data_IF_874766474537
#
_entry.id   IF_874766474537
#
_cell.length_a   1.000
_cell.length_b   1.000
_cell.length_c   1.000
_cell.angle_alpha   90.00
_cell.angle_beta   90.00
_cell.angle_gamma   90.00
#
_symmetry.space_group_name_H-M   'P 1'
#
loop_
_entity.id
_entity.type
_entity.pdbx_description
1 polymer ?
#
# COMPACT_ATOMS: atom_id res chain seq x y z
N UNK A 1 16.72 12.12 18.99
CA UNK A 1 16.04 11.72 17.68
C UNK A 1 15.69 12.02 16.35
N UNK A 2 16.35 12.42 15.33
CA UNK A 2 15.69 12.92 14.17
C UNK A 2 15.05 12.25 13.79
N UNK A 3 13.55 12.41 14.03
CA UNK A 3 12.64 11.76 13.66
C UNK A 3 11.62 12.69 14.13
N UNK A 4 11.03 13.67 13.75
CA UNK A 4 10.25 15.03 13.93
C UNK A 4 9.96 15.46 13.12
N UNK A 5 10.27 15.79 11.90
CA UNK A 5 10.06 16.73 11.34
C UNK A 5 9.68 16.82 9.27
N UNK A 6 9.40 15.30 8.80
CA UNK A 6 9.64 14.99 7.58
C UNK A 6 7.86 14.52 7.62
N UNK A 7 6.76 15.39 6.51
CA UNK A 7 5.08 14.95 6.33
C UNK A 7 5.59 13.20 6.03
N UNK A 8 5.14 12.33 6.65
CA UNK A 8 5.12 10.54 6.33
C UNK A 8 4.54 10.69 4.67
N UNK A 9 4.72 10.75 3.37
CA UNK A 9 4.87 9.97 2.13
C UNK A 9 4.10 8.92 2.63
N UNK A 10 2.30 9.19 2.05
CA UNK A 10 1.15 7.99 2.21
C UNK A 10 1.66 7.26 1.36
N UNK A 11 2.45 5.77 1.67
CA UNK A 11 2.62 4.82 0.72
C UNK A 11 0.96 3.69 0.26
N UNK A 12 1.23 3.34 -0.85
CA UNK A 12 -0.42 2.97 -0.83
C UNK A 12 -0.21 1.26 -1.88
N UNK A 13 -0.76 0.16 -1.75
CA UNK A 13 -0.86 -1.08 -2.43
C UNK A 13 -0.86 -0.92 -3.68
N UNK A 14 -0.16 -1.25 -4.57
CA UNK A 14 -0.33 -1.42 -6.45
C UNK A 14 -1.87 -1.92 -6.88
N UNK A 15 -2.55 -2.52 -5.54
CA UNK A 15 -3.15 -4.04 -6.04
C UNK A 15 -4.48 -3.22 -5.50
N UNK A 16 -4.56 -3.25 -4.74
CA UNK A 16 -5.66 -2.19 -3.96
C UNK A 16 -6.39 -0.97 -3.46
N UNK A 17 -5.16 -0.16 -3.80
CA UNK A 17 -5.04 0.74 -2.98
C UNK A 17 -4.58 1.19 -1.71
N UNK A 18 -4.93 0.23 -0.59
CA UNK A 18 -4.76 0.24 0.81
C UNK A 18 -3.75 0.74 1.08
N UNK A 19 -3.87 1.82 1.95
CA UNK A 19 -2.91 2.63 2.99
C UNK A 19 -2.08 1.66 4.47
N UNK A 20 -2.94 0.24 4.11
CA UNK A 20 -2.77 -0.74 4.80
C UNK A 20 -1.30 -1.69 4.34
N UNK A 21 -0.11 -0.69 4.14
CA UNK A 21 1.14 -1.47 3.80
C UNK A 21 2.23 -1.30 4.82
N UNK A 22 2.75 -2.73 4.95
CA UNK A 22 3.82 -2.95 5.95
C UNK A 22 5.35 -3.69 5.64
N UNK A 23 6.20 -2.46 5.48
CA UNK A 23 8.09 -3.57 5.53
C UNK A 23 8.22 -5.13 6.70
N UNK A 24 8.03 -5.80 6.29
CA UNK A 24 7.43 -6.59 8.11
C UNK A 24 8.69 -7.84 7.97
N UNK A 25 9.64 -7.38 6.95
CA UNK A 25 10.72 -8.56 6.96
C UNK A 25 12.18 -8.46 6.81
N UNK A 26 13.27 -7.75 7.65
CA UNK A 26 14.59 -7.65 7.48
C UNK A 26 15.36 -8.61 6.47
N UNK A 27 14.90 -9.47 6.49
CA UNK A 27 15.64 -11.12 5.58
C UNK A 27 15.09 -10.59 4.34
N UNK A 28 13.91 -9.98 3.90
CA UNK A 28 13.64 -9.74 2.46
C UNK A 28 13.89 -7.92 2.15
N UNK A 29 15.06 -8.08 2.28
CA UNK A 29 14.70 -6.47 1.76
C UNK A 29 13.94 -6.06 0.34
N UNK A 30 13.03 -4.42 0.23
CA UNK A 30 12.74 -3.94 -0.10
C UNK A 30 11.46 -4.66 -0.84
N UNK A 31 11.01 -5.47 -0.21
CA UNK A 31 9.62 -5.85 -0.03
C UNK A 31 8.43 -5.14 0.66
N UNK A 32 7.42 -4.44 0.15
CA UNK A 32 6.25 -4.48 0.50
C UNK A 32 5.15 -5.35 0.92
N UNK A 33 4.04 -5.30 2.04
CA UNK A 33 2.91 -5.98 2.45
C UNK A 33 2.29 -5.31 2.93
N UNK A 34 0.63 -5.81 1.58
CA UNK A 34 -0.36 -5.52 2.01
C UNK A 34 -1.55 -5.98 2.84
N UNK A 35 -2.11 -5.69 4.24
CA UNK A 35 -2.56 -6.82 5.27
C UNK A 35 -4.10 -6.71 4.54
N UNK A 36 -4.78 -5.75 3.45
CA UNK A 36 -6.03 -6.12 3.12
C UNK A 36 -6.00 -7.21 2.00
N UNK A 37 -5.13 -7.19 1.09
CA UNK A 37 -5.42 -8.15 0.07
C UNK A 37 -4.26 -9.17 -0.58
N UNK A 38 -3.16 -9.12 0.50
CA UNK A 38 -2.31 -9.92 0.87
C UNK A 38 -1.40 -10.03 -0.22
N UNK A 39 -1.02 -8.69 -1.13
CA UNK A 39 -0.11 -8.47 -2.37
C UNK A 39 1.13 -8.43 -1.50
N UNK A 40 2.42 -9.00 -2.10
CA UNK A 40 3.66 -9.02 -1.81
C UNK A 40 4.76 -8.87 -2.56
N UNK A 41 5.41 -7.61 -2.31
CA UNK A 41 6.16 -7.32 -3.39
C UNK A 41 6.96 -5.77 -3.30
N UNK A 42 8.00 -5.56 -4.27
CA UNK A 42 8.58 -4.53 -4.71
C UNK A 42 8.27 -3.48 -4.64
N UNK A 43 6.64 -2.72 -5.46
CA UNK A 43 6.18 -1.81 -6.01
C UNK A 43 5.38 -1.69 -4.89
N UNK A 44 5.58 -0.03 -4.62
CA UNK A 44 4.28 0.87 -4.11
C UNK A 44 4.27 2.45 -4.60
N UNK A 45 3.34 2.48 -4.59
CA UNK A 45 2.43 3.74 -4.56
C UNK A 45 2.18 4.52 -3.90
N UNK A 46 3.28 6.07 -4.26
CA UNK A 46 3.29 7.47 -3.24
C UNK A 46 1.96 8.21 -3.31
N UNK A 47 1.46 8.33 -5.16
CA UNK A 47 0.31 8.74 -5.21
C UNK A 47 -1.37 8.42 -4.68
N UNK A 48 -1.50 9.01 -4.12
CA UNK A 48 -2.90 9.21 -3.43
C UNK A 48 -3.98 9.28 -4.27
N UNK A 49 -4.13 10.22 -5.33
CA UNK A 49 -5.43 9.95 -6.32
C UNK A 49 -4.98 8.79 -7.43
N UNK A 50 -4.11 7.95 -7.57
CA UNK A 50 -3.73 6.52 -8.25
C UNK A 50 -4.41 5.73 -7.45
N UNK A 51 -3.93 5.55 -5.85
CA UNK A 51 -4.31 4.70 -5.02
C UNK A 51 -5.96 4.73 -4.72
N UNK A 52 -6.37 5.80 -4.80
CA UNK A 52 -8.00 6.22 -4.95
C UNK A 52 -8.78 5.44 -6.00
N UNK A 53 -8.15 5.54 -6.73
CA UNK A 53 -8.95 4.90 -7.97
C UNK A 53 -8.30 3.29 -8.09
N UNK A 54 -7.51 3.03 -7.86
CA UNK A 54 -7.70 1.44 -7.36
C UNK A 54 -8.01 0.99 -6.36
N UNK A 55 -8.77 1.41 -5.42
CA UNK A 55 -8.85 1.10 -4.60
C UNK A 55 -10.95 1.00 -4.67
N UNK A 56 -11.05 1.73 -5.85
CA UNK A 56 -12.66 1.80 -6.20
C UNK A 56 -11.92 0.83 -7.40
N UNK A 57 -11.65 0.42 -7.91
CA UNK A 57 -11.90 -0.41 -8.95
C UNK A 57 -11.56 -1.87 -8.24
N UNK A 58 -10.97 -2.24 -6.81
CA UNK A 58 -10.81 -3.34 -6.41
C UNK A 58 -12.17 -3.30 -5.90
N UNK A 59 -12.49 -2.49 -5.11
CA UNK A 59 -14.34 -2.59 -4.46
C UNK A 59 -14.95 -2.84 -5.20
N UNK A 60 -15.34 -2.45 -6.57
CA UNK A 60 -15.86 -3.18 -7.38
C UNK A 60 -16.24 -4.61 -7.97
N UNK A 61 -14.72 -5.17 -8.13
CA UNK A 61 -14.74 -6.25 -8.53
C UNK A 61 -14.91 -7.32 -7.24
N UNK A 62 -14.62 -6.98 -5.90
CA UNK A 62 -14.96 -7.94 -5.10
C UNK A 62 -16.32 -7.15 -3.81
N UNK A 63 -17.22 -6.97 -4.30
CA UNK A 63 -18.22 -6.72 -3.98
C UNK A 63 -18.98 -7.75 -4.60
N UNK A 64 -19.33 -9.02 -4.28
CA UNK A 64 -20.00 -9.93 -4.08
C UNK A 64 -21.63 -9.54 -3.78
N UNK A 65 -22.84 -9.65 -4.43
CA UNK A 65 -23.97 -9.96 -3.87
C UNK A 65 -24.07 -10.26 -2.31
#
# INVERSE_FOLDING_TARGET
SFYGIVGKEMLYCPVCGSPNVEWLLPQIWSKWVCKDCGYMGVLIIEDGKIAAELRREWEKKHETP
#
